data_IF_613670582196
#
_entry.id   IF_613670582196
#
_cell.length_a   1.000
_cell.length_b   1.000
_cell.length_c   1.000
_cell.angle_alpha   90.00
_cell.angle_beta   90.00
_cell.angle_gamma   90.00
#
_symmetry.space_group_name_H-M   'P 1'
#
loop_
_entity.id
_entity.type
_entity.pdbx_description
1 polymer ?
#
# COMPACT_ATOMS: atom_id res chain seq x y z
N UNK A 1 31.45 -76.86 11.07
CA UNK A 1 31.80 -75.85 9.91
C UNK A 1 30.31 -74.67 10.23
N UNK A 2 28.96 -75.10 10.58
CA UNK A 2 28.16 -74.34 10.98
C UNK A 2 28.20 -73.43 12.70
N UNK A 3 28.90 -73.92 13.03
CA UNK A 3 28.98 -72.52 14.47
C UNK A 3 29.73 -71.70 14.10
N UNK A 4 30.77 -71.37 13.43
CA UNK A 4 31.67 -70.14 13.15
C UNK A 4 30.65 -69.51 12.21
N UNK A 5 29.75 -69.57 11.13
CA UNK A 5 28.94 -68.91 10.11
C UNK A 5 28.01 -68.22 11.07
N UNK A 6 27.25 -69.21 12.24
CA UNK A 6 26.16 -68.49 13.06
C UNK A 6 26.93 -67.26 14.15
N UNK A 7 28.19 -67.67 14.08
CA UNK A 7 29.20 -66.52 15.13
C UNK A 7 29.30 -65.34 14.12
N UNK A 8 29.66 -65.50 12.99
CA UNK A 8 29.73 -64.68 12.12
C UNK A 8 28.42 -63.39 12.13
N UNK A 9 27.22 -64.05 11.40
CA UNK A 9 26.19 -63.74 11.42
C UNK A 9 25.89 -62.82 12.78
N UNK A 10 26.02 -63.37 13.68
CA UNK A 10 25.48 -62.73 15.36
C UNK A 10 26.55 -61.35 14.95
N UNK A 11 27.77 -61.18 15.01
CA UNK A 11 29.03 -60.25 14.73
C UNK A 11 28.15 -59.44 14.08
N UNK A 12 27.71 -60.00 12.71
CA UNK A 12 27.01 -58.67 11.75
C UNK A 12 26.07 -58.35 12.17
N UNK A 13 25.23 -58.76 12.56
CA UNK A 13 23.79 -58.52 13.59
C UNK A 13 24.28 -57.28 14.54
N UNK A 14 25.40 -57.50 15.55
CA UNK A 14 25.26 -56.65 16.44
C UNK A 14 25.96 -55.35 15.86
N UNK A 15 26.88 -55.07 14.53
CA UNK A 15 27.39 -54.06 14.12
C UNK A 15 26.15 -53.43 13.28
N UNK A 16 25.47 -54.05 12.55
CA UNK A 16 24.30 -53.24 12.00
C UNK A 16 23.28 -52.82 13.28
N UNK A 17 23.08 -53.32 14.01
CA UNK A 17 22.45 -52.99 15.35
C UNK A 17 23.01 -51.96 15.81
N UNK A 18 24.28 -51.49 15.95
CA UNK A 18 24.89 -50.49 16.53
C UNK A 18 25.06 -49.35 15.43
N UNK A 19 25.18 -49.34 14.24
CA UNK A 19 25.37 -48.31 12.82
C UNK A 19 23.83 -47.91 12.90
N UNK A 20 22.78 -48.33 13.36
CA UNK A 20 21.19 -48.41 13.13
C UNK A 20 20.83 -47.33 14.43
N UNK A 21 21.36 -47.99 15.76
CA UNK A 21 21.48 -46.98 16.76
C UNK A 21 22.34 -44.98 16.72
N UNK A 22 22.68 -45.82 15.97
CA UNK A 22 23.66 -44.35 15.47
C UNK A 22 22.90 -43.37 14.32
N UNK A 23 22.45 -43.52 13.66
CA UNK A 23 21.77 -43.20 12.55
C UNK A 23 20.78 -43.13 12.97
N UNK A 24 19.89 -43.63 14.53
CA UNK A 24 18.82 -42.58 15.05
C UNK A 24 19.08 -41.77 15.67
N UNK A 25 19.99 -42.03 16.21
CA UNK A 25 20.49 -40.58 16.94
C UNK A 25 20.70 -39.41 16.11
N UNK A 26 21.61 -39.55 15.27
CA UNK A 26 21.57 -38.89 14.29
C UNK A 26 20.31 -38.05 13.43
N UNK A 27 19.42 -38.86 13.24
CA UNK A 27 18.28 -38.24 12.79
C UNK A 27 17.35 -37.39 14.01
N UNK A 28 17.58 -37.54 15.03
CA UNK A 28 16.98 -37.08 16.47
C UNK A 28 17.56 -35.80 16.61
N UNK A 29 18.45 -36.04 16.50
CA UNK A 29 19.63 -34.83 16.16
C UNK A 29 19.13 -33.39 15.16
N UNK A 30 19.26 -34.10 14.15
CA UNK A 30 18.40 -33.26 13.13
C UNK A 30 17.11 -32.65 12.81
N UNK A 31 15.93 -33.83 13.68
CA UNK A 31 14.91 -33.27 13.98
C UNK A 31 14.39 -31.95 14.82
N UNK A 32 15.68 -32.04 15.81
CA UNK A 32 15.52 -31.14 17.08
C UNK A 32 15.95 -29.56 16.29
N UNK A 33 17.16 -30.05 15.23
CA UNK A 33 17.42 -28.50 14.63
C UNK A 33 16.86 -28.14 13.64
N UNK A 34 15.72 -28.83 12.71
CA UNK A 34 14.78 -28.77 12.00
C UNK A 34 13.66 -28.12 12.95
N UNK A 35 13.09 -28.04 14.00
CA UNK A 35 12.52 -27.71 15.05
C UNK A 35 13.36 -25.64 15.54
N UNK A 36 13.82 -25.81 15.38
CA UNK A 36 14.31 -24.99 15.69
C UNK A 36 14.53 -23.33 14.93
N UNK A 37 14.83 -24.48 13.79
CA UNK A 37 14.90 -23.60 12.26
C UNK A 37 13.62 -23.18 11.78
N UNK A 38 12.34 -23.77 12.15
CA UNK A 38 10.92 -24.23 11.62
C UNK A 38 10.88 -22.68 12.74
N UNK A 39 11.03 -22.64 13.95
CA UNK A 39 10.65 -21.79 14.85
C UNK A 39 10.95 -20.57 14.47
N UNK A 40 12.23 -20.22 14.46
CA UNK A 40 12.91 -19.12 13.92
C UNK A 40 12.55 -18.17 12.79
N UNK A 41 12.12 -19.34 11.89
CA UNK A 41 11.44 -18.98 10.08
C UNK A 41 9.95 -18.23 10.66
N UNK A 42 9.85 -18.90 11.27
CA UNK A 42 8.15 -18.59 11.59
C UNK A 42 8.05 -17.10 12.26
N UNK A 43 9.26 -16.79 13.05
CA UNK A 43 9.14 -15.83 14.04
C UNK A 43 10.18 -14.30 13.10
N UNK A 44 10.78 -14.69 12.03
CA UNK A 44 11.02 -13.68 11.56
C UNK A 44 10.04 -13.53 10.36
N UNK A 45 8.82 -14.21 10.19
CA UNK A 45 8.23 -13.63 9.28
C UNK A 45 7.06 -13.11 9.80
N UNK A 46 6.79 -13.82 11.35
CA UNK A 46 6.04 -12.23 12.39
C UNK A 46 6.01 -11.02 12.81
N UNK A 47 7.93 -10.88 12.46
CA UNK A 47 8.35 -9.56 12.51
C UNK A 47 8.40 -8.53 11.18
N UNK A 48 8.33 -9.84 10.27
CA UNK A 48 8.37 -8.98 8.58
C UNK A 48 6.63 -8.58 8.74
N UNK A 49 6.25 -9.42 9.03
CA UNK A 49 3.80 -8.36 8.93
C UNK A 49 4.14 -7.87 9.81
N UNK A 50 4.65 -7.64 10.72
CA UNK A 50 4.31 -6.24 11.59
C UNK A 50 5.16 -5.06 11.19
N UNK A 51 6.47 -5.02 11.05
CA UNK A 51 6.89 -4.04 10.27
C UNK A 51 6.25 -3.74 8.68
N UNK A 52 5.59 -4.57 8.18
CA UNK A 52 4.86 -4.47 6.93
C UNK A 52 3.65 -3.51 7.19
N UNK A 53 3.11 -3.73 8.26
CA UNK A 53 2.02 -3.46 8.65
C UNK A 53 2.46 -1.60 9.44
N UNK A 54 3.70 -1.69 10.20
CA UNK A 54 3.61 -0.18 10.84
C UNK A 54 4.05 0.41 9.83
N UNK A 55 4.87 0.30 8.51
CA UNK A 55 5.60 1.02 7.29
C UNK A 55 3.60 1.28 6.90
N UNK A 56 2.82 0.35 6.70
CA UNK A 56 1.74 0.76 6.25
C UNK A 56 1.11 1.95 6.38
N UNK A 57 0.69 1.98 7.92
CA UNK A 57 0.44 2.84 8.87
C UNK A 57 1.00 4.23 8.57
N UNK A 58 2.42 4.19 8.70
CA UNK A 58 3.43 5.16 8.09
C UNK A 58 2.74 6.38 7.23
N UNK A 59 2.64 5.53 6.29
CA UNK A 59 2.61 6.05 4.50
C UNK A 59 0.92 6.45 4.83
N UNK A 60 -0.10 5.35 5.28
CA UNK A 60 -1.13 6.40 5.27
C UNK A 60 -1.33 7.55 6.30
N UNK A 61 -0.93 7.49 7.36
CA UNK A 61 -0.82 8.94 8.04
C UNK A 61 0.07 9.70 7.58
N UNK A 62 1.32 9.92 6.59
CA UNK A 62 2.31 10.48 5.97
C UNK A 62 0.95 11.18 4.36
N UNK A 63 0.42 9.96 3.94
CA UNK A 63 -0.65 10.86 2.94
C UNK A 63 -1.82 10.96 2.51
N UNK A 64 -2.09 11.02 4.10
CA UNK A 64 -3.88 11.22 4.66
C UNK A 64 -4.18 12.81 4.81
N UNK A 65 -3.04 13.49 4.48
CA UNK A 65 -3.12 15.13 4.21
C UNK A 65 -2.95 15.80 2.71
N UNK A 66 -2.57 14.79 2.14
CA UNK A 66 -2.01 15.03 0.50
C UNK A 66 -2.81 15.09 -0.30
N UNK A 67 -3.48 15.52 -1.21
CA UNK A 67 -4.21 15.20 -2.76
C UNK A 67 -3.14 15.85 -3.89
N UNK A 68 -3.86 15.29 -4.76
CA UNK A 68 -3.11 15.40 -6.35
C UNK A 68 -4.18 15.97 -7.19
N UNK A 69 -3.49 17.24 -8.21
CA UNK A 69 -3.96 17.37 -9.07
C UNK A 69 -3.48 16.92 -10.48
N UNK A 70 -4.32 16.42 -10.80
CA UNK A 70 -3.99 15.67 -12.75
C UNK A 70 -4.51 16.31 -13.92
N UNK A 71 -3.86 16.49 -14.81
CA UNK A 71 -4.23 16.87 -15.81
C UNK A 71 -3.92 18.65 -16.17
N UNK A 72 -2.85 18.87 -15.24
CA UNK A 72 -2.39 20.26 -15.66
C UNK A 72 -1.53 20.53 -16.84
N UNK A 73 -2.12 21.75 -17.61
CA UNK A 73 -1.02 21.59 -18.85
C UNK A 73 0.29 21.98 -18.15
N UNK A 74 1.23 21.53 -18.68
CA UNK A 74 2.78 21.55 -18.73
C UNK A 74 3.09 22.12 -18.85
N UNK A 75 2.79 23.30 -19.40
CA UNK A 75 3.24 25.16 -20.03
C UNK A 75 2.74 25.70 -18.41
N UNK A 76 1.93 25.34 -18.04
CA UNK A 76 1.53 26.18 -16.92
C UNK A 76 2.48 25.99 -15.08
N UNK A 77 2.63 24.53 -15.60
CA UNK A 77 3.78 24.03 -14.56
C UNK A 77 5.34 24.17 -14.73
N UNK A 78 5.52 24.72 -15.88
CA UNK A 78 6.69 25.18 -16.22
C UNK A 78 7.11 26.64 -15.51
N UNK A 79 6.43 27.58 -15.96
CA UNK A 79 6.08 29.15 -15.95
C UNK A 79 5.42 29.36 -14.03
N UNK A 80 4.86 28.52 -13.58
CA UNK A 80 4.12 28.69 -12.35
C UNK A 80 5.06 27.62 -11.41
N UNK A 81 4.61 28.31 -9.93
CA UNK A 81 5.19 27.70 -8.68
C UNK A 81 3.96 26.57 -8.55
N UNK A 82 3.85 25.13 -8.38
CA UNK A 82 3.13 24.62 -7.89
C UNK A 82 1.66 24.95 -6.96
N UNK A 83 2.17 25.67 -5.50
CA UNK A 83 1.51 26.37 -5.05
C UNK A 83 0.32 27.49 -5.70
N UNK A 84 1.16 28.45 -6.56
CA UNK A 84 0.36 29.78 -7.11
C UNK A 84 -0.68 29.22 -8.22
N UNK A 85 -0.42 27.77 -9.06
CA UNK A 85 -1.17 26.78 -9.45
C UNK A 85 -2.45 26.53 -8.97
N UNK A 86 -2.14 25.67 -7.62
CA UNK A 86 -3.33 25.36 -6.56
C UNK A 86 -4.28 26.74 -6.04
N UNK A 87 -3.67 27.68 -6.12
CA UNK A 87 -4.71 28.87 -5.03
C UNK A 87 -5.34 29.65 -6.48
N UNK A 88 -4.63 29.44 -7.71
CA UNK A 88 -5.80 29.94 -9.29
C UNK A 88 -6.75 28.79 -8.91
N UNK A 89 -6.66 27.59 -9.23
CA UNK A 89 -7.57 26.67 -9.32
C UNK A 89 -8.10 26.54 -7.95
N UNK A 90 -7.83 27.22 -6.84
CA UNK A 90 -9.23 27.29 -5.41
C UNK A 90 -9.82 28.37 -5.15
N UNK A 91 -9.56 29.18 -6.27
CA UNK A 91 -10.13 30.78 -6.13
C UNK A 91 -11.15 30.62 -7.49
N UNK A 92 -10.76 30.10 -8.85
CA UNK A 92 -11.49 29.62 -9.42
C UNK A 92 -12.53 29.15 -9.47
N UNK A 93 -12.51 27.69 -9.01
CA UNK A 93 -13.97 26.50 -8.70
C UNK A 93 -14.03 26.87 -7.28
N UNK A 94 -13.85 27.70 -6.43
CA UNK A 94 -14.48 27.38 -4.92
C UNK A 94 -14.29 28.76 -4.21
N UNK A 95 -14.71 30.04 -4.74
CA UNK A 95 -14.76 31.06 -4.11
C UNK A 95 -14.72 30.98 -2.29
N UNK A 96 -16.12 30.52 -2.31
CA UNK A 96 -16.19 30.77 -1.30
C UNK A 96 -15.59 29.87 0.28
N UNK A 97 -14.95 29.27 -0.18
CA UNK A 97 -13.55 28.76 0.45
C UNK A 97 -12.00 28.83 0.20
N UNK A 98 -11.80 29.87 -0.79
CA UNK A 98 -10.60 30.27 -1.12
C UNK A 98 -9.80 30.89 -0.55
N UNK A 99 -10.21 32.10 0.21
CA UNK A 99 -9.18 32.39 0.78
C UNK A 99 -8.43 31.32 2.73
N UNK A 100 -9.60 30.74 2.86
CA UNK A 100 -9.08 29.69 3.94
C UNK A 100 -8.52 29.14 3.52
N UNK A 101 -9.05 28.01 2.46
CA UNK A 101 -7.91 27.07 2.00
C UNK A 101 -6.31 27.13 1.44
N UNK A 102 -6.41 28.18 1.02
CA UNK A 102 -5.17 28.55 0.88
C UNK A 102 -4.17 29.04 1.82
N UNK A 103 -4.08 29.67 2.63
CA UNK A 103 -3.27 29.71 4.08
C UNK A 103 -3.07 28.86 4.65
N UNK A 104 -4.10 27.27 4.12
CA UNK A 104 -3.30 26.10 5.12
C UNK A 104 -3.01 24.93 4.03
N UNK A 105 -2.28 25.50 3.21
CA UNK A 105 -0.97 25.02 2.49
C UNK A 105 0.05 24.78 3.07
N UNK A 106 0.32 23.70 3.25
CA UNK A 106 1.86 23.00 3.96
C UNK A 106 3.03 22.88 3.07
N UNK A 107 2.72 22.44 1.38
CA UNK A 107 3.53 22.37 0.60
C UNK A 107 2.97 22.20 -0.66
N UNK A 108 3.70 22.53 -1.95
CA UNK A 108 3.21 21.90 -3.27
C UNK A 108 4.53 21.61 -4.06
N UNK A 109 4.44 20.45 -4.82
CA UNK A 109 5.31 19.89 -5.70
C UNK A 109 4.84 19.09 -6.57
N UNK A 110 5.21 19.05 -7.78
CA UNK A 110 5.21 18.56 -9.41
C UNK A 110 5.50 16.98 -8.69
N UNK A 111 5.04 16.32 -9.22
CA UNK A 111 5.68 14.78 -9.30
C UNK A 111 5.45 14.13 -10.37
N UNK A 112 6.55 13.36 -11.24
CA UNK A 112 7.86 12.69 -10.38
C UNK A 112 8.70 14.22 -10.49
N UNK A 113 9.42 14.59 -9.27
CA UNK A 113 10.36 15.43 -9.73
C UNK A 113 11.32 15.10 -11.08
N UNK A 114 11.85 14.56 -11.04
CA UNK A 114 12.61 14.05 -11.97
C UNK A 114 11.66 13.61 -14.09
N UNK A 115 11.59 14.05 -15.19
CA UNK A 115 10.93 13.66 -16.15
C UNK A 115 11.71 12.79 -16.20
N UNK A 116 11.42 11.42 -17.21
CA UNK A 116 12.10 10.48 -17.93
C UNK A 116 12.16 11.00 -19.14
N UNK A 117 12.82 11.48 -19.73
CA UNK A 117 12.27 11.60 -21.25
C UNK A 117 11.88 10.50 -22.35
N UNK A 118 12.00 9.06 -21.91
CA UNK A 118 11.28 8.05 -22.78
C UNK A 118 10.27 7.95 -21.73
N UNK A 119 9.80 8.18 -20.86
CA UNK A 119 8.43 8.06 -20.36
C UNK A 119 7.39 9.25 -20.32
N UNK A 120 6.53 9.28 -21.01
CA UNK A 120 5.18 10.31 -21.54
C UNK A 120 4.80 10.30 -20.27
N UNK A 121 5.13 10.08 -19.09
CA UNK A 121 4.07 10.34 -17.56
C UNK A 121 3.95 11.57 -17.40
N UNK A 122 2.35 11.53 -17.64
CA UNK A 122 2.13 13.29 -17.29
C UNK A 122 2.49 13.55 -15.33
N UNK A 123 2.99 14.55 -15.39
CA UNK A 123 3.49 15.25 -14.11
C UNK A 123 1.91 15.84 -13.73
N UNK A 124 2.01 14.95 -12.01
CA UNK A 124 1.01 15.37 -10.86
C UNK A 124 1.43 16.68 -10.52
N UNK A 125 0.75 17.90 -9.53
CA UNK A 125 0.51 18.45 -8.78
C UNK A 125 0.63 17.66 -7.08
N UNK A 126 1.32 17.72 -6.44
CA UNK A 126 0.93 17.27 -4.92
C UNK A 126 0.57 18.10 -4.14
N UNK A 127 0.00 18.22 -3.33
CA UNK A 127 -0.69 19.20 -2.21
C UNK A 127 -0.33 18.67 -0.90
N UNK A 128 -0.12 19.15 0.00
CA UNK A 128 -0.36 19.08 0.95
C UNK A 128 -0.75 20.19 1.89
N UNK A 129 -1.92 19.69 3.07
CA UNK A 129 -2.29 20.64 3.99
C UNK A 129 -2.18 20.37 5.07
N UNK A 130 -2.03 21.09 5.79
CA UNK A 130 -2.31 21.49 7.60
C UNK A 130 -2.86 20.54 8.33
N UNK A 131 -4.31 20.16 8.03
CA UNK A 131 -5.23 19.87 8.31
C UNK A 131 -6.02 18.67 7.38
N UNK A 132 -6.28 17.48 7.67
CA UNK A 132 -7.41 16.28 6.71
C UNK A 132 -8.42 17.26 6.38
N UNK A 133 -9.27 17.64 7.48
CA UNK A 133 -10.14 18.26 7.69
C UNK A 133 -10.32 19.71 6.17
N UNK A 134 -9.41 20.16 6.10
CA UNK A 134 -9.50 21.19 4.77
C UNK A 134 -9.54 20.04 3.59
N UNK A 135 -8.86 19.11 3.26
CA UNK A 135 -8.77 18.11 2.14
C UNK A 135 -10.06 17.47 1.75
N UNK A 136 -10.67 16.89 2.90
CA UNK A 136 -12.34 16.81 2.98
C UNK A 136 -13.15 17.41 2.34
N UNK A 137 -13.17 18.76 2.59
CA UNK A 137 -14.22 19.90 2.41
C UNK A 137 -13.21 19.89 1.31
N UNK A 138 -12.05 20.05 0.55
CA UNK A 138 -12.14 20.42 -1.16
C UNK A 138 -12.69 19.69 -1.83
N UNK A 139 -12.23 18.09 -1.45
CA UNK A 139 -13.27 17.12 -1.88
C UNK A 139 -14.34 16.96 -2.14
N UNK A 140 -14.98 17.20 -1.59
CA UNK A 140 -16.40 17.12 -1.07
C UNK A 140 -16.84 18.11 -2.15
N UNK A 141 -16.61 19.45 -2.04
CA UNK A 141 -16.75 20.61 -3.20
C UNK A 141 -16.44 19.93 -4.90
N UNK A 142 -15.62 18.89 -4.71
CA UNK A 142 -15.52 18.52 -6.43
C UNK A 142 -16.34 17.89 -6.64
N UNK A 143 -16.44 16.70 -5.29
CA UNK A 143 -17.58 15.66 -5.87
C UNK A 143 -19.01 16.79 -6.62
N UNK A 144 -19.34 17.83 -5.56
CA UNK A 144 -20.65 18.42 -6.06
C UNK A 144 -20.60 19.15 -7.20
N UNK A 145 -19.46 19.32 -7.67
CA UNK A 145 -19.57 20.51 -8.98
C UNK A 145 -19.25 19.67 -9.77
N UNK A 146 -18.75 18.61 -9.89
CA UNK A 146 -18.55 17.50 -11.07
C UNK A 146 -17.67 17.79 -11.91
N UNK A 147 -17.23 18.64 -12.26
CA UNK A 147 -15.97 19.53 -13.25
C UNK A 147 -15.60 20.20 -12.62
N UNK A 148 -14.02 20.28 -12.50
CA UNK A 148 -13.10 21.60 -12.16
C UNK A 148 -12.21 21.68 -12.94
N UNK A 149 -12.28 22.68 -14.12
CA UNK A 149 -11.54 23.29 -14.79
C UNK A 149 -9.82 24.29 -14.20
N UNK A 150 -9.28 24.74 -14.88
CA UNK A 150 -8.06 25.76 -14.85
C UNK A 150 -8.22 25.96 -16.16
N UNK A 151 -7.95 27.68 -16.52
CA UNK A 151 -7.80 27.90 -17.39
C UNK A 151 -8.58 27.28 -18.65
N UNK A 152 -10.31 27.03 -18.27
CA UNK A 152 -10.84 26.37 -19.56
C UNK A 152 -10.36 24.66 -19.99
N UNK A 153 -9.31 24.18 -19.27
CA UNK A 153 -8.66 23.33 -19.15
C UNK A 153 -9.37 21.97 -18.04
N UNK A 154 -10.45 20.82 -18.12
CA UNK A 154 -10.70 19.98 -17.45
C UNK A 154 -9.84 19.72 -16.69
N UNK A 155 -9.66 19.33 -15.42
CA UNK A 155 -8.69 18.94 -14.23
C UNK A 155 -9.17 18.10 -13.20
N UNK A 156 -8.58 17.05 -13.00
CA UNK A 156 -8.87 16.27 -11.26
C UNK A 156 -8.23 16.63 -10.32
N UNK A 157 -8.47 16.85 -9.04
CA UNK A 157 -8.52 16.66 -7.88
C UNK A 157 -8.77 15.40 -7.22
N UNK A 158 -7.61 14.92 -6.52
CA UNK A 158 -8.22 13.31 -5.75
C UNK A 158 -7.33 13.46 -4.66
N UNK A 159 -7.48 12.48 -4.04
CA UNK A 159 -7.31 11.94 -2.89
C UNK A 159 -5.92 11.63 -2.94
N UNK A 160 -4.47 11.58 -2.53
CA UNK A 160 -3.72 10.56 -2.84
C UNK A 160 -3.48 9.67 -2.05
N UNK A 161 -3.86 8.39 -2.55
CA UNK A 161 -3.86 7.20 -1.83
C UNK A 161 -2.69 6.37 -1.81
N UNK A 162 -2.35 5.24 -1.22
CA UNK A 162 -1.59 3.66 -1.13
C UNK A 162 -1.74 3.61 -2.32
N UNK A 163 -0.49 2.39 -3.12
CA UNK A 163 -0.91 1.41 -3.81
C UNK A 163 -2.37 0.56 -3.48
N UNK A 164 -1.80 0.02 -2.34
CA UNK A 164 -2.56 -0.96 -1.19
C UNK A 164 -4.28 -0.49 -1.52
N UNK A 165 -4.56 1.19 -1.08
CA UNK A 165 -5.46 1.32 -0.80
C UNK A 165 -6.49 1.89 -2.70
N UNK A 166 -5.79 1.78 -3.67
CA UNK A 166 -6.16 1.63 -4.94
C UNK A 166 -6.07 0.70 -5.44
N UNK A 167 -5.92 -0.48 -5.12
CA UNK A 167 -5.90 -1.24 -5.90
C UNK A 167 -7.31 -2.20 -5.12
N UNK A 168 -7.26 -1.98 -3.54
CA UNK A 168 -8.72 -2.60 -2.75
C UNK A 168 -9.79 -1.92 -3.65
N UNK A 169 -9.95 -0.65 -3.94
CA UNK A 169 -11.10 0.25 -4.28
C UNK A 169 -11.31 -0.57 -6.01
N UNK A 170 -10.22 -1.28 -6.89
CA UNK A 170 -10.49 -1.49 -8.10
C UNK A 170 -11.51 -2.78 -8.20
N UNK A 171 -10.45 -3.70 -7.05
CA UNK A 171 -11.34 -4.77 -6.68
C UNK A 171 -12.89 -4.81 -5.87
N UNK A 172 -13.12 -3.64 -5.17
CA UNK A 172 -14.48 -3.40 -4.92
C UNK A 172 -15.05 -2.60 -6.35
N UNK A 173 -14.74 -2.14 -7.21
CA UNK A 173 -15.39 -1.27 -8.26
C UNK A 173 -16.07 -2.48 -8.90
N UNK A 174 -16.14 -3.86 -9.03
CA UNK A 174 -16.69 -4.10 -9.79
C UNK A 174 -18.40 -4.76 -9.02
N UNK A 175 -17.92 -5.12 -7.47
CA UNK A 175 -19.09 -4.95 -6.54
C UNK A 175 -19.82 -3.77 -6.86
N UNK A 176 -19.42 -2.80 -6.61
CA UNK A 176 -19.87 -1.17 -6.70
C UNK A 176 -20.86 -1.00 -7.83
N UNK A 177 -20.87 -1.68 -9.10
CA UNK A 177 -21.27 -1.68 -10.42
C UNK A 177 -22.23 -2.30 -10.31
N UNK A 178 -22.44 -4.00 -9.67
CA UNK A 178 -23.63 -4.58 -9.30
C UNK A 178 -24.12 -4.27 -8.36
N UNK A 179 -24.12 -3.72 -7.56
CA UNK A 179 -24.53 -3.07 -6.27
C UNK A 179 -25.85 -1.77 -6.82
N UNK A 180 -25.07 -0.71 -7.77
CA UNK A 180 -25.83 0.19 -8.27
C UNK A 180 -26.41 0.12 -9.42
N UNK A 181 -26.12 -1.13 -10.07
CA UNK A 181 -27.65 -1.46 -11.11
C UNK A 181 -28.47 -2.04 -10.73
N UNK A 182 -28.91 -2.19 -9.13
CA UNK A 182 -30.25 -3.14 -8.55
C UNK A 182 -30.40 -2.20 -7.88
N UNK A 183 -30.60 -0.24 -8.08
CA UNK A 183 -31.46 0.53 -7.43
C UNK A 183 -31.27 0.29 -5.80
N UNK A 184 -30.17 0.15 -5.03
CA UNK A 184 -30.14 0.19 -3.41
C UNK A 184 -29.07 1.29 -3.10
N UNK A 185 -30.00 2.30 -2.81
CA UNK A 185 -29.31 3.10 -2.01
C UNK A 185 -28.84 3.20 -1.17
N UNK A 186 -27.50 2.33 -1.34
CA UNK A 186 -26.59 1.86 0.27
C UNK A 186 -25.41 2.70 -0.18
N UNK A 187 -24.95 3.34 0.82
CA UNK A 187 -23.50 4.27 0.85
C UNK A 187 -22.82 3.00 1.70
N UNK A 188 -22.05 2.55 0.80
CA UNK A 188 -20.90 1.80 1.03
C UNK A 188 -19.93 2.58 1.29
N UNK A 189 -19.65 3.06 2.75
CA UNK A 189 -18.39 3.18 3.04
C UNK A 189 -17.20 2.29 3.10
N UNK A 190 -16.40 2.75 1.90
CA UNK A 190 -14.91 1.56 2.33
C UNK A 190 -14.87 1.58 3.76
N UNK A 191 -14.71 -0.32 4.06
CA UNK A 191 -14.33 -0.24 5.46
C UNK A 191 -12.64 0.55 5.70
N UNK A 192 -13.06 1.56 7.44
CA UNK A 192 -11.86 1.98 7.29
C UNK A 192 -11.16 0.56 8.42
N UNK A 193 -10.11 0.45 8.22
CA UNK A 193 -9.09 -0.83 8.74
C UNK A 193 -9.36 -1.51 9.96
N UNK A 194 -10.47 -1.21 10.27
CA UNK A 194 -11.03 -2.11 11.87
C UNK A 194 -11.71 -3.28 11.10
N UNK A 195 -12.10 -3.58 10.26
CA UNK A 195 -13.15 -4.78 10.17
C UNK A 195 -12.38 -5.78 8.99
N UNK A 196 -10.76 -6.06 9.08
CA UNK A 196 -10.28 -7.01 8.67
C UNK A 196 -9.76 -7.69 9.31
N UNK A 197 -9.86 -7.91 10.50
CA UNK A 197 -9.27 -8.54 11.65
C UNK A 197 -10.45 -9.62 12.47
N UNK A 198 -10.85 -10.41 11.41
CA UNK A 198 -11.31 -11.56 12.20
C UNK A 198 -11.10 -12.74 11.09
#
# INVERSE_FOLDING_TARGET
MTNNTITEIKNTLERINSKISEVEEQISELEDKMGDITYEEQNKVKRLKRTEDSLRDLWDNIKCKNMQIIEVPEEEKKQKVSEKIFKEIIVENFPNMGKEIVNHVQEAQSVPYRTNPRQNTPRHILIKLTKTKHKERILKAVKEKQQVTYKGHSIHLTANLSAETLQARREWQDTFKILKGKKSTTYITVPSKDLIQN
#
